data_IF_973666364842
#
_entry.id   IF_973666364842
#
_cell.length_a   1.000
_cell.length_b   1.000
_cell.length_c   1.000
_cell.angle_alpha   90.00
_cell.angle_beta   90.00
_cell.angle_gamma   90.00
#
_symmetry.space_group_name_H-M   'P 1'
#
loop_
_entity.id
_entity.type
_entity.pdbx_description
1 polymer ?
#
# COMPACT_ATOMS: atom_id res chain seq x y z
N UNK A 1 -2.07 -20.96 8.21
CA UNK A 1 -1.01 -21.11 9.32
C UNK A 1 0.37 -20.79 9.68
N UNK A 2 0.98 -21.62 8.34
CA UNK A 2 2.80 -21.23 8.39
C UNK A 2 3.12 -19.71 7.65
N UNK A 3 2.76 -19.27 7.43
CA UNK A 3 2.26 -17.30 7.05
C UNK A 3 2.77 -16.88 8.21
N UNK A 4 1.73 -17.32 9.25
CA UNK A 4 1.37 -15.96 10.40
C UNK A 4 2.84 -16.67 10.60
N UNK A 5 3.20 -17.72 11.55
CA UNK A 5 4.57 -18.05 11.92
C UNK A 5 5.26 -17.32 11.54
N UNK A 6 5.72 -17.30 10.64
CA UNK A 6 7.05 -16.56 9.50
C UNK A 6 6.99 -14.98 10.24
N UNK A 7 5.23 -14.57 9.70
CA UNK A 7 5.76 -13.10 9.72
C UNK A 7 5.90 -12.67 11.78
N UNK A 8 5.63 -13.60 12.18
CA UNK A 8 6.12 -13.42 13.91
C UNK A 8 7.63 -13.62 13.92
N UNK A 9 8.05 -14.73 13.97
CA UNK A 9 9.51 -14.57 13.38
C UNK A 9 10.38 -13.75 12.53
N UNK A 10 9.56 -13.35 11.66
CA UNK A 10 10.37 -12.35 11.17
C UNK A 10 9.99 -10.08 11.91
N UNK A 11 9.67 -10.48 12.42
CA UNK A 11 8.79 -9.43 13.46
C UNK A 11 9.92 -9.41 14.73
N UNK A 12 10.37 -10.48 15.28
CA UNK A 12 10.73 -10.71 16.45
C UNK A 12 12.26 -10.61 16.06
N UNK A 13 12.37 -10.85 14.77
CA UNK A 13 13.76 -11.15 14.50
C UNK A 13 14.20 -9.55 14.01
N UNK A 14 13.66 -8.92 13.81
CA UNK A 14 13.81 -7.75 13.12
C UNK A 14 13.65 -6.83 14.24
N UNK A 15 13.18 -6.48 14.97
CA UNK A 15 12.98 -5.91 16.14
C UNK A 15 14.39 -6.12 17.03
N UNK A 16 14.63 -7.74 17.15
CA UNK A 16 16.05 -7.65 17.86
C UNK A 16 17.49 -7.27 16.70
N UNK A 17 17.35 -7.23 15.82
CA UNK A 17 18.31 -6.66 15.05
C UNK A 17 18.40 -4.70 15.15
N UNK A 18 17.32 -4.15 15.61
CA UNK A 18 17.21 -2.94 15.56
C UNK A 18 17.64 -2.36 16.74
N UNK A 19 17.37 -3.39 17.78
CA UNK A 19 17.67 -3.21 19.27
C UNK A 19 19.49 -3.38 19.02
N UNK A 20 19.65 -4.70 19.00
CA UNK A 20 21.38 -4.98 18.69
C UNK A 20 21.68 -3.72 17.44
N UNK A 21 21.59 -2.68 17.18
CA UNK A 21 21.83 -1.80 16.39
C UNK A 21 22.34 -0.69 17.64
N UNK A 22 21.11 -0.46 18.05
CA UNK A 22 20.90 1.12 18.68
C UNK A 22 22.28 0.36 19.93
N UNK A 23 22.49 -0.54 20.72
CA UNK A 23 23.21 -1.41 21.99
C UNK A 23 24.86 -0.71 21.01
N UNK A 24 24.86 -1.31 19.83
CA UNK A 24 26.25 -1.09 19.37
C UNK A 24 26.62 0.32 18.94
N UNK A 25 25.78 1.27 18.68
CA UNK A 25 25.73 2.51 18.57
C UNK A 25 26.35 3.69 19.64
N UNK A 26 25.57 2.79 20.89
CA UNK A 26 26.00 3.50 21.85
C UNK A 26 26.93 3.13 22.76
N UNK A 27 27.50 2.29 22.41
CA UNK A 27 28.98 1.42 22.77
C UNK A 27 29.71 2.18 21.91
N UNK A 28 29.71 1.89 20.45
CA UNK A 28 30.55 2.91 19.69
C UNK A 28 30.75 4.43 20.37
N UNK A 29 29.67 5.26 20.25
CA UNK A 29 29.39 6.84 21.38
C UNK A 29 30.39 6.72 22.62
N UNK A 30 29.94 5.81 23.54
CA UNK A 30 30.27 5.87 24.37
C UNK A 30 31.98 5.86 24.75
N UNK A 31 32.15 5.01 23.56
CA UNK A 31 34.19 4.83 23.23
C UNK A 31 34.78 6.06 22.51
N UNK A 32 33.80 6.80 21.89
CA UNK A 32 34.48 7.87 21.51
C UNK A 32 34.40 9.12 22.43
N UNK A 33 32.99 9.18 22.77
CA UNK A 33 33.20 10.12 23.96
C UNK A 33 34.61 9.82 25.14
N UNK A 34 35.11 8.94 25.02
CA UNK A 34 35.61 8.82 26.18
C UNK A 34 37.43 9.36 25.72
N UNK A 35 37.82 8.54 24.20
CA UNK A 35 38.18 9.19 23.60
C UNK A 35 38.81 10.53 22.96
N UNK A 36 37.33 11.17 23.66
CA UNK A 36 37.13 13.02 23.34
C UNK A 36 37.63 14.00 24.31
N UNK A 37 37.57 13.13 25.54
CA UNK A 37 37.44 13.46 27.19
C UNK A 37 38.70 13.42 27.92
N UNK A 38 39.16 12.09 27.59
CA UNK A 38 40.61 11.99 28.64
C UNK A 38 41.59 11.77 27.71
N UNK A 39 42.48 13.08 28.47
CA UNK A 39 44.16 13.04 27.87
C UNK A 39 44.84 11.90 27.39
N UNK A 40 46.12 12.10 26.55
CA UNK A 40 46.39 11.28 26.16
C UNK A 40 47.66 10.67 26.53
N UNK A 41 47.95 11.06 28.20
CA UNK A 41 48.72 10.31 28.98
C UNK A 41 48.85 8.81 29.21
N UNK A 42 47.43 8.59 29.01
CA UNK A 42 46.96 6.41 28.93
C UNK A 42 47.20 6.17 27.50
N UNK A 43 48.36 5.55 26.98
CA UNK A 43 48.18 5.24 25.28
C UNK A 43 47.37 4.19 25.55
N UNK A 44 46.53 3.32 24.85
CA UNK A 44 45.94 2.63 24.52
C UNK A 44 46.44 1.60 24.10
N UNK A 45 46.06 0.23 23.98
CA UNK A 45 46.33 -0.70 23.18
C UNK A 45 45.94 -0.36 21.18
N UNK A 46 46.60 -0.22 20.39
CA UNK A 46 46.45 0.00 18.99
C UNK A 46 45.25 -0.63 18.14
N UNK A 47 44.32 -1.05 19.19
CA UNK A 47 43.11 -1.75 18.48
C UNK A 47 41.79 -0.99 18.68
N UNK A 48 41.74 0.17 19.43
CA UNK A 48 40.30 0.98 20.10
C UNK A 48 39.86 1.71 18.83
N UNK A 49 40.74 2.26 17.97
CA UNK A 49 40.31 2.92 16.91
C UNK A 49 39.83 2.21 15.44
N UNK A 50 40.08 1.08 15.46
CA UNK A 50 39.79 0.03 14.63
C UNK A 50 38.42 -0.30 15.20
N UNK A 51 38.16 -0.84 16.99
CA UNK A 51 36.72 -0.78 17.22
C UNK A 51 35.46 -0.29 17.17
N UNK A 52 35.87 0.97 17.25
CA UNK A 52 35.15 1.76 17.11
C UNK A 52 34.10 2.09 15.84
N UNK A 53 35.27 1.72 14.69
CA UNK A 53 34.71 2.05 12.97
C UNK A 53 34.04 0.54 12.63
N UNK A 54 34.00 -0.39 13.37
CA UNK A 54 33.66 -1.90 13.48
C UNK A 54 32.23 -1.79 14.03
N UNK A 55 32.23 -1.44 15.42
CA UNK A 55 31.04 -1.41 16.25
C UNK A 55 30.48 -0.45 14.95
N UNK A 56 30.12 0.72 14.88
CA UNK A 56 29.39 1.88 13.95
C UNK A 56 29.24 1.08 12.58
N UNK A 57 30.04 0.65 12.20
CA UNK A 57 29.47 -0.39 10.65
C UNK A 57 28.38 -1.29 10.70
N UNK A 58 28.82 -2.14 11.93
CA UNK A 58 27.82 -3.63 12.42
C UNK A 58 26.36 -2.80 12.78
N UNK A 59 26.61 -1.82 13.68
CA UNK A 59 25.14 -1.10 13.55
C UNK A 59 24.26 -0.65 12.81
N UNK A 60 24.99 0.08 11.55
CA UNK A 60 24.46 0.33 10.66
C UNK A 60 23.38 -1.09 9.87
N UNK A 61 24.49 -2.17 9.80
CA UNK A 61 23.87 -3.14 9.29
C UNK A 61 22.75 -3.90 9.48
N UNK A 62 23.19 -3.64 11.15
CA UNK A 62 21.83 -4.33 12.01
C UNK A 62 20.39 -3.54 11.35
N UNK A 63 20.91 -2.48 11.47
CA UNK A 63 19.67 -1.48 11.24
C UNK A 63 18.99 -1.39 9.98
N UNK A 64 20.14 -1.38 8.78
CA UNK A 64 19.54 -2.13 7.43
C UNK A 64 18.51 -3.56 7.35
N UNK A 65 19.44 -4.68 7.55
CA UNK A 65 18.62 -5.78 8.31
C UNK A 65 17.57 -5.50 8.57
N UNK A 66 17.43 -4.89 10.05
CA UNK A 66 16.36 -4.78 10.85
C UNK A 66 15.11 -3.99 9.60
N UNK A 67 15.06 -3.32 9.13
CA UNK A 67 14.49 -2.36 8.22
C UNK A 67 13.91 -3.55 7.07
N UNK A 68 14.86 -4.15 6.45
CA UNK A 68 14.53 -5.05 5.35
C UNK A 68 13.58 -6.14 5.69
N UNK A 69 14.01 -6.35 6.44
CA UNK A 69 13.26 -7.58 7.84
C UNK A 69 11.91 -7.15 7.81
N UNK A 70 11.63 -5.99 8.77
CA UNK A 70 10.51 -5.54 9.45
C UNK A 70 9.42 -5.42 7.94
N UNK A 71 10.45 -4.47 6.78
CA UNK A 71 9.55 -4.38 5.45
C UNK A 71 8.90 -6.16 4.95
N UNK A 72 9.67 -6.97 4.87
CA UNK A 72 8.83 -8.25 5.04
C UNK A 72 7.80 -8.71 5.34
N UNK A 73 8.23 -8.59 7.04
CA UNK A 73 6.96 -9.34 8.08
C UNK A 73 5.89 -8.42 7.38
N UNK A 74 5.53 -7.26 7.41
CA UNK A 74 4.85 -6.05 7.19
C UNK A 74 3.95 -6.59 6.01
N UNK A 75 4.73 -6.94 4.73
CA UNK A 75 4.15 -7.38 3.80
C UNK A 75 3.48 -8.60 3.78
N UNK A 76 4.15 -9.83 4.53
CA UNK A 76 3.88 -10.88 5.15
C UNK A 76 2.34 -10.69 5.55
N UNK A 77 1.84 -9.56 6.08
CA UNK A 77 0.90 -9.27 7.19
C UNK A 77 -0.73 -8.97 6.25
N UNK A 78 -0.37 -8.58 4.87
CA UNK A 78 -1.31 -8.46 3.95
C UNK A 78 -2.24 -8.85 2.71
N UNK A 79 -1.78 -9.96 3.20
CA UNK A 79 -2.55 -11.18 1.98
C UNK A 79 -3.79 -11.70 2.00
N UNK A 80 -4.61 -11.47 3.42
CA UNK A 80 -6.24 -11.66 2.71
C UNK A 80 -6.87 -10.54 2.79
N UNK A 81 -7.83 -10.53 2.01
CA UNK A 81 -9.10 -9.44 2.12
C UNK A 81 -9.13 -8.90 3.19
N UNK A 82 -9.39 -9.44 4.21
CA UNK A 82 -9.74 -8.85 5.60
C UNK A 82 -8.55 -7.94 6.32
N UNK A 83 -7.44 -8.23 6.19
CA UNK A 83 -6.43 -7.32 6.27
C UNK A 83 -5.25 -6.73 5.71
N UNK A 84 -6.10 -6.45 4.44
CA UNK A 84 -5.34 -5.92 3.41
C UNK A 84 -5.61 -4.28 3.63
N UNK A 85 -6.56 -4.09 3.96
CA UNK A 85 -7.08 -2.54 4.54
C UNK A 85 -7.27 -2.81 6.10
N UNK A 86 -6.63 -2.08 6.71
CA UNK A 86 -7.27 -2.32 8.13
C UNK A 86 -8.22 -0.95 8.48
N UNK A 87 -8.68 -0.73 9.63
CA UNK A 87 -10.15 -0.37 9.47
C UNK A 87 -10.04 1.51 9.32
N UNK A 88 -9.04 1.59 9.73
CA UNK A 88 -8.37 3.31 9.61
C UNK A 88 -8.59 4.04 7.67
N UNK A 89 -7.51 2.74 7.02
CA UNK A 89 -7.42 2.23 5.81
C UNK A 89 -8.88 1.88 4.77
N UNK A 90 -10.09 1.31 5.41
CA UNK A 90 -10.98 1.43 4.81
C UNK A 90 -11.61 2.21 4.81
N UNK A 91 -11.76 2.96 6.16
CA UNK A 91 -12.49 4.27 6.17
C UNK A 91 -12.23 5.74 5.08
N UNK A 92 -11.06 5.93 4.81
CA UNK A 92 -10.03 6.25 4.20
C UNK A 92 -10.64 6.57 2.99
N UNK A 93 -10.44 4.94 2.75
CA UNK A 93 -10.83 4.64 0.86
C UNK A 93 -12.83 4.72 0.79
N UNK A 94 -13.22 4.40 1.44
CA UNK A 94 -14.77 4.64 1.88
C UNK A 94 -15.23 6.37 1.61
N UNK A 95 -14.27 6.78 2.48
CA UNK A 95 -14.75 8.60 2.45
C UNK A 95 -14.30 9.40 1.14
N UNK A 96 -13.87 8.62 0.44
CA UNK A 96 -12.84 9.00 -1.07
C UNK A 96 -14.09 8.80 -1.84
N UNK A 97 -14.67 7.69 -1.76
CA UNK A 97 -15.95 7.16 -2.86
C UNK A 97 -16.97 8.34 -2.53
N UNK A 98 -17.25 8.29 -1.61
CA UNK A 98 -18.36 9.11 -0.80
C UNK A 98 -18.12 10.60 -1.28
N UNK A 99 -17.04 11.04 -1.40
CA UNK A 99 -16.26 12.64 -1.62
C UNK A 99 -16.79 12.68 -3.28
N UNK A 100 -16.98 11.73 -3.82
CA UNK A 100 -17.50 11.77 -5.63
C UNK A 100 -19.50 11.79 -6.09
N UNK A 101 -19.52 10.81 -5.07
CA UNK A 101 -21.03 10.16 -5.06
C UNK A 101 -22.35 11.14 -5.31
N UNK A 102 -22.27 12.70 -4.56
CA UNK A 102 -22.45 13.82 -4.70
C UNK A 102 -22.55 14.47 -5.84
N UNK A 103 -21.27 14.46 -6.41
CA UNK A 103 -20.96 15.44 -7.49
C UNK A 103 -20.89 14.61 -8.88
N UNK A 104 -21.47 13.37 -8.79
CA UNK A 104 -21.41 12.63 -10.14
C UNK A 104 -22.77 11.42 -10.02
N UNK A 105 -23.19 11.20 -10.78
CA UNK A 105 -24.08 10.14 -11.31
C UNK A 105 -23.18 8.33 -12.06
N UNK A 106 -21.90 8.80 -11.49
CA UNK A 106 -21.08 7.51 -12.10
C UNK A 106 -20.95 6.99 -10.41
N UNK A 107 -20.54 5.55 -10.33
CA UNK A 107 -20.58 4.57 -9.46
C UNK A 107 -19.31 3.80 -9.30
N UNK A 108 -18.51 4.30 -8.10
CA UNK A 108 -17.20 3.81 -7.95
C UNK A 108 -17.51 2.88 -6.81
N UNK A 109 -16.46 1.25 -7.45
CA UNK A 109 -16.77 0.43 -5.98
C UNK A 109 -15.42 0.02 -6.36
N UNK A 110 -14.49 -0.87 -5.52
CA UNK A 110 -13.58 -1.58 -4.79
C UNK A 110 -13.80 -2.86 -4.78
N UNK A 111 -13.32 -4.13 -5.21
CA UNK A 111 -13.39 -4.96 -5.02
C UNK A 111 -11.71 -6.02 -4.81
N UNK A 112 -11.46 -6.52 -3.67
CA UNK A 112 -10.53 -7.16 -2.91
C UNK A 112 -10.84 -8.46 -3.02
N UNK A 113 -9.78 -9.46 -4.28
CA UNK A 113 -9.96 -11.02 -4.27
C UNK A 113 -8.37 -11.44 -3.68
N UNK A 114 -8.46 -12.56 -2.92
CA UNK A 114 -8.01 -13.33 -2.11
C UNK A 114 -6.44 -14.14 -3.59
N UNK A 115 -7.09 -14.25 -4.17
CA UNK A 115 -6.25 -15.19 -5.57
C UNK A 115 -6.95 -15.00 -6.75
N UNK A 116 -6.00 -15.08 -7.61
CA UNK A 116 -6.52 -15.06 -9.11
C UNK A 116 -6.26 -15.90 -10.25
N UNK A 117 -6.43 -16.28 -10.79
CA UNK A 117 -6.00 -17.01 -11.94
C UNK A 117 -6.24 -16.84 -13.23
N UNK A 118 -5.55 -16.18 -13.71
CA UNK A 118 -5.31 -15.64 -15.09
C UNK A 118 -4.94 -14.07 -15.06
N UNK A 119 -5.60 -13.22 -15.94
CA UNK A 119 -4.91 -11.70 -15.67
C UNK A 119 -5.69 -11.23 -15.10
N UNK A 120 -5.40 -10.29 -14.34
CA UNK A 120 -6.22 -9.31 -14.11
C UNK A 120 -7.09 -8.53 -14.41
N UNK A 121 -7.14 -8.14 -15.39
CA UNK A 121 -8.18 -7.24 -16.66
C UNK A 121 -9.53 -8.57 -16.49
N UNK A 122 -8.88 -9.98 -16.82
CA UNK A 122 -9.85 -10.86 -17.51
C UNK A 122 -11.05 -10.94 -16.27
N UNK A 123 -10.53 -11.37 -15.19
CA UNK A 123 -11.00 -11.66 -13.80
C UNK A 123 -11.74 -10.43 -13.47
N UNK A 124 -11.22 -9.32 -13.27
CA UNK A 124 -12.06 -7.66 -13.28
C UNK A 124 -12.93 -7.77 -13.91
N UNK A 125 -12.89 -7.81 -15.48
CA UNK A 125 -14.31 -8.10 -16.19
C UNK A 125 -14.84 -9.30 -15.69
N UNK A 126 -14.92 -10.74 -15.20
CA UNK A 126 -16.05 -11.62 -14.71
C UNK A 126 -16.19 -10.81 -13.15
N UNK A 127 -15.86 -10.19 -12.27
CA UNK A 127 -16.16 -9.74 -11.61
C UNK A 127 -16.99 -8.57 -11.70
N UNK A 128 -16.96 -7.99 -12.58
CA UNK A 128 -17.99 -6.39 -12.93
C UNK A 128 -19.21 -6.80 -13.78
N UNK A 129 -19.38 -7.82 -14.08
CA UNK A 129 -20.22 -8.60 -14.43
C UNK A 129 -21.68 -9.52 -13.55
N UNK A 130 -20.70 -10.15 -12.89
CA UNK A 130 -21.01 -10.38 -11.08
C UNK A 130 -21.40 -9.52 -10.64
N UNK A 131 -20.91 -8.55 -10.28
CA UNK A 131 -21.01 -7.23 -9.61
C UNK A 131 -22.62 -6.44 -10.01
N UNK A 132 -22.71 -6.79 -10.95
CA UNK A 132 -24.01 -5.89 -11.75
C UNK A 132 -23.18 -4.82 -11.92
N UNK A 133 -21.89 -4.35 -12.19
CA UNK A 133 -21.78 -2.83 -12.24
C UNK A 133 -22.07 -2.32 -13.70
N UNK A 134 -22.27 -3.21 -14.57
CA UNK A 134 -23.22 -2.37 -15.90
C UNK A 134 -24.54 -2.03 -15.36
N UNK A 135 -25.47 -2.11 -14.56
CA UNK A 135 -26.98 -2.10 -14.07
C UNK A 135 -26.80 -0.27 -13.59
N UNK A 136 -26.19 0.91 -14.71
CA UNK A 136 -26.44 1.93 -14.44
C UNK A 136 -26.92 2.46 -15.40
N UNK A 137 -27.48 3.79 -14.99
CA UNK A 137 -28.24 4.30 -15.94
C UNK A 137 -27.28 4.89 -17.55
N UNK A 138 -26.27 5.25 -17.21
CA UNK A 138 -25.52 5.83 -17.76
C UNK A 138 -24.36 4.99 -18.04
N UNK A 139 -24.54 3.78 -18.04
CA UNK A 139 -23.39 2.93 -18.19
C UNK A 139 -21.88 3.39 -17.84
N UNK A 140 -21.72 4.11 -16.32
CA UNK A 140 -20.81 4.80 -15.77
C UNK A 140 -20.17 3.91 -14.56
N UNK A 141 -20.29 3.04 -14.59
CA UNK A 141 -19.82 2.16 -13.28
C UNK A 141 -18.29 2.07 -13.15
N UNK A 142 -17.76 2.39 -12.75
CA UNK A 142 -16.47 1.51 -12.72
C UNK A 142 -15.60 0.88 -11.35
N UNK A 143 -15.12 -0.46 -11.68
CA UNK A 143 -14.62 -1.41 -10.53
C UNK A 143 -12.86 -1.48 -10.57
N UNK A 144 -12.61 -0.88 -9.48
CA UNK A 144 -11.19 -1.15 -9.09
C UNK A 144 -10.83 -2.10 -8.37
N UNK A 145 -10.02 -2.97 -8.64
CA UNK A 145 -9.71 -4.63 -8.52
C UNK A 145 -8.30 -4.98 -7.97
N UNK A 146 -8.30 -5.71 -6.92
CA UNK A 146 -7.36 -5.57 -6.28
C UNK A 146 -6.99 -7.22 -6.04
N UNK A 147 -6.19 -8.15 -7.13
CA UNK A 147 -5.65 -9.43 -6.40
C UNK A 147 -4.69 -9.08 -5.33
N UNK A 148 -5.38 -9.74 -4.28
CA UNK A 148 -4.25 -9.24 -2.93
C UNK A 148 -2.78 -10.17 -2.74
N UNK A 149 -3.17 -11.54 -3.12
CA UNK A 149 -1.87 -12.20 -3.07
C UNK A 149 -0.83 -12.09 -4.50
N UNK A 150 -1.60 -11.81 -4.73
CA UNK A 150 -1.10 -11.88 -6.33
C UNK A 150 -0.56 -10.41 -6.78
N UNK A 151 -0.68 -9.46 -6.06
CA UNK A 151 -0.17 -7.81 -6.39
C UNK A 151 -0.60 -7.37 -7.39
N UNK A 152 -1.42 -7.81 -8.23
CA UNK A 152 -2.31 -7.56 -9.45
C UNK A 152 -3.49 -6.35 -9.37
N UNK A 153 -3.42 -5.40 -10.27
CA UNK A 153 -4.45 -4.78 -9.90
C UNK A 153 -5.11 -4.34 -11.22
N UNK A 154 -6.52 -4.01 -11.47
CA UNK A 154 -7.27 -3.51 -12.69
C UNK A 154 -8.06 -2.58 -12.36
N UNK A 155 -8.18 -1.69 -13.24
CA UNK A 155 -9.55 -0.85 -13.08
C UNK A 155 -10.37 -0.59 -14.44
N UNK A 156 -11.57 -1.40 -14.34
CA UNK A 156 -12.26 -1.38 -15.61
C UNK A 156 -13.40 -0.33 -15.24
N UNK A 157 -13.67 0.29 -16.59
CA UNK A 157 -15.27 1.31 -16.41
C UNK A 157 -15.96 0.47 -17.33
N UNK A 158 -17.08 0.98 -17.31
CA UNK A 158 -18.28 0.59 -18.31
C UNK A 158 -18.10 1.29 -19.69
N UNK A 159 -19.10 1.21 -20.43
CA UNK A 159 -18.98 1.68 -22.28
C UNK A 159 -19.38 3.01 -22.08
N UNK A 160 -20.24 3.72 -21.39
CA UNK A 160 -20.11 5.55 -21.63
C UNK A 160 -19.23 5.86 -21.05
N UNK A 161 -18.33 5.21 -20.09
CA UNK A 161 -16.44 6.37 -19.95
C UNK A 161 -15.58 5.78 -20.74
N UNK A 162 -15.58 5.12 -21.77
CA UNK A 162 -14.76 4.86 -22.53
C UNK A 162 -15.01 5.96 -23.46
N UNK A 163 -16.33 6.05 -23.83
CA UNK A 163 -16.66 7.14 -24.47
C UNK A 163 -15.93 8.49 -24.48
N UNK A 164 -15.71 8.96 -23.04
CA UNK A 164 -15.33 10.39 -22.97
C UNK A 164 -14.43 10.45 -22.44
N UNK A 165 -13.81 9.28 -21.79
CA UNK A 165 -12.23 9.86 -21.45
C UNK A 165 -11.18 9.21 -22.13
N UNK A 166 -10.14 10.17 -21.97
CA UNK A 166 -8.70 9.76 -23.02
C UNK A 166 -8.44 8.09 -23.19
N UNK A 167 -8.42 7.89 -24.32
CA UNK A 167 -7.72 6.46 -23.70
C UNK A 167 -6.60 6.05 -23.22
N UNK A 168 -5.37 6.82 -22.83
CA UNK A 168 -5.03 6.22 -21.93
C UNK A 168 -5.16 7.07 -20.33
N UNK A 169 -6.15 7.23 -19.86
CA UNK A 169 -6.50 7.66 -18.56
C UNK A 169 -6.69 6.51 -18.07
N UNK A 170 -7.01 5.95 -18.30
CA UNK A 170 -6.72 4.41 -17.45
C UNK A 170 -5.78 3.70 -17.08
N UNK A 171 -4.53 3.58 -18.11
CA UNK A 171 -3.34 3.39 -17.81
C UNK A 171 -2.99 4.48 -16.80
N UNK A 172 -2.78 5.73 -17.21
CA UNK A 172 -2.65 6.63 -16.13
C UNK A 172 -2.60 5.97 -14.82
N UNK A 173 -3.96 5.95 -14.62
CA UNK A 173 -4.58 5.56 -13.18
C UNK A 173 -4.17 4.11 -12.67
N UNK A 174 -3.28 3.35 -13.31
CA UNK A 174 -3.16 2.00 -13.00
C UNK A 174 -1.40 2.30 -12.58
N UNK A 175 -0.87 2.67 -13.60
CA UNK A 175 0.24 3.28 -12.92
C UNK A 175 0.50 4.15 -11.43
N UNK A 176 -0.61 5.14 -11.25
CA UNK A 176 -0.38 5.38 -10.22
C UNK A 176 -0.63 4.95 -8.92
N UNK A 177 -1.84 4.06 -9.18
CA UNK A 177 -2.16 3.46 -8.41
C UNK A 177 -1.00 1.95 -7.85
N UNK A 178 -0.55 1.39 -8.97
CA UNK A 178 0.41 0.40 -8.56
C UNK A 178 1.82 0.87 -8.09
N UNK A 179 2.19 1.88 -8.36
CA UNK A 179 3.12 2.07 -7.61
C UNK A 179 3.47 2.50 -6.42
N UNK A 180 2.00 2.90 -5.73
CA UNK A 180 1.83 3.25 -4.13
C UNK A 180 1.35 1.44 -3.70
N UNK A 181 0.91 0.75 -4.28
CA UNK A 181 0.65 -0.32 -3.77
C UNK A 181 2.01 -1.22 -3.59
N UNK A 182 3.33 -1.06 -5.10
CA UNK A 182 4.33 -1.61 -4.14
C UNK A 182 4.96 -0.65 -3.36
N UNK A 183 4.71 0.43 -3.05
CA UNK A 183 5.35 1.36 -1.50
C UNK A 183 4.80 0.75 -0.73
N UNK A 184 3.48 -0.54 -0.38
CA UNK A 184 2.77 -0.88 0.49
C UNK A 184 2.27 0.13 1.18
N UNK A 185 1.88 1.55 0.67
CA UNK A 185 1.06 2.78 1.08
C UNK A 185 -0.40 2.25 0.04
N UNK A 186 -0.93 1.34 0.60
CA UNK A 186 -1.94 0.37 -0.16
C UNK A 186 -3.21 1.45 -0.21
N UNK A 187 -4.58 1.82 1.32
CA UNK A 187 -5.30 2.98 1.22
C UNK A 187 -4.63 4.38 0.16
N UNK A 188 -3.26 4.87 0.26
CA UNK A 188 -3.25 6.06 -0.28
C UNK A 188 -3.19 5.99 -2.40
N UNK A 189 -2.33 4.64 -2.26
CA UNK A 189 -3.15 4.26 -3.62
C UNK A 189 -4.27 4.38 -4.48
N UNK A 190 -5.36 3.33 -3.56
CA UNK A 190 -6.82 2.93 -4.48
C UNK A 190 -7.28 4.70 -4.00
N UNK A 191 -7.05 5.22 -3.03
CA UNK A 191 -7.60 6.88 -3.01
C UNK A 191 -7.08 7.49 -3.54
N UNK A 192 -5.93 7.71 -4.38
CA UNK A 192 -5.25 8.39 -5.27
C UNK A 192 -6.39 7.85 -6.73
N UNK A 193 -6.27 6.72 -6.77
CA UNK A 193 -7.21 6.12 -8.35
C UNK A 193 -8.55 6.75 -8.03
N UNK A 194 -9.31 6.67 -7.20
CA UNK A 194 -10.91 6.91 -6.73
C UNK A 194 -10.95 8.43 -7.24
N UNK A 195 -10.25 9.28 -6.61
CA UNK A 195 -9.79 10.78 -6.67
C UNK A 195 -9.55 10.71 -7.93
N UNK A 196 -8.52 10.32 -8.64
CA UNK A 196 -8.55 10.63 -10.48
C UNK A 196 -9.75 9.82 -11.41
N UNK A 197 -10.24 8.98 -10.73
CA UNK A 197 -11.37 8.10 -11.36
C UNK A 197 -12.71 9.12 -11.29
N UNK A 198 -12.70 9.52 -10.14
CA UNK A 198 -14.33 10.77 -9.48
C UNK A 198 -13.70 11.63 -10.14
N UNK A 199 -12.89 11.98 -10.49
CA UNK A 199 -12.43 14.09 -11.44
C UNK A 199 -13.15 13.37 -12.46
N UNK A 200 -12.75 12.60 -13.02
CA UNK A 200 -13.11 12.00 -14.70
C UNK A 200 -15.02 12.36 -14.73
N UNK A 201 -15.33 11.22 -13.32
CA UNK A 201 -16.81 10.79 -13.81
C UNK A 201 -17.56 12.34 -13.19
N UNK A 202 -17.15 13.33 -12.59
CA UNK A 202 -17.57 14.60 -12.32
C UNK A 202 -17.68 15.22 -13.54
N UNK A 203 -16.78 15.25 -14.50
CA UNK A 203 -16.66 16.45 -15.48
C UNK A 203 -17.74 15.77 -16.54
N UNK A 204 -18.19 14.29 -16.50
CA UNK A 204 -19.05 13.72 -18.07
C UNK A 204 -19.96 13.47 -17.64
N UNK A 205 -20.42 12.82 -16.28
CA UNK A 205 -21.53 12.69 -15.63
C UNK A 205 -21.93 13.47 -14.35
N UNK A 206 -22.45 14.48 -14.36
CA UNK A 206 -22.80 15.57 -13.24
C UNK A 206 -24.09 14.87 -12.67
N UNK A 207 -24.49 15.02 -11.44
CA UNK A 207 -25.50 14.53 -10.97
C UNK A 207 -26.81 14.89 -11.08
N UNK A 208 -27.79 14.43 -11.08
CA UNK A 208 -29.09 14.73 -11.96
C UNK A 208 -30.11 14.88 -10.75
N UNK A 209 -30.87 15.61 -10.94
CA UNK A 209 -32.61 15.93 -9.67
C UNK A 209 -32.80 14.71 -8.80
N UNK A 210 -33.10 13.81 -10.12
CA UNK A 210 -33.56 12.41 -9.63
C UNK A 210 -32.33 11.03 -9.45
N UNK A 211 -31.35 11.96 -8.95
CA UNK A 211 -30.49 10.74 -9.21
C UNK A 211 -30.16 10.08 -7.84
N UNK A 212 -30.32 8.18 -7.84
CA UNK A 212 -30.57 7.59 -6.62
C UNK A 212 -29.35 6.99 -6.86
N UNK A 213 -28.67 6.52 -5.83
CA UNK A 213 -27.44 5.69 -5.65
C UNK A 213 -27.75 4.18 -6.09
N UNK A 214 -27.04 4.31 -7.22
CA UNK A 214 -27.64 2.83 -8.26
C UNK A 214 -26.52 1.76 -7.49
N UNK A 215 -25.64 1.77 -7.38
CA UNK A 215 -24.95 0.67 -6.49
C UNK A 215 -24.21 0.73 -5.42
N UNK A 216 -24.26 -0.45 -4.34
CA UNK A 216 -24.29 -0.14 -2.89
C UNK A 216 -22.24 0.06 -2.98
N UNK A 217 -22.21 1.51 -1.93
CA UNK A 217 -20.75 2.11 -1.90
C UNK A 217 -20.43 0.97 -0.63
N UNK A 218 -19.79 -0.21 -1.22
CA UNK A 218 -18.79 -1.52 -0.44
C UNK A 218 -17.46 -1.58 -0.57
N UNK A 219 -16.21 -2.03 0.08
CA UNK A 219 -15.10 -2.39 -0.53
C UNK A 219 -15.30 -4.17 -0.09
N UNK A 220 -16.30 -4.68 -1.36
CA UNK A 220 -16.32 -6.15 -1.18
C UNK A 220 -15.06 -6.93 -1.44
N UNK A 221 -15.17 -7.92 -0.99
CA UNK A 221 -14.30 -8.99 -1.44
C UNK A 221 -14.52 -10.35 -0.58
#
# INVERSE_FOLDING_TARGET
MQNTIRARTYRTAATFLVTAGTVLMALAVGLALREALIPAADTWPAWTGGTIVVLSGMAVLLWLCGALLSRRAHRERRDTVRTFLDEDERARVLAAIREFERKTSGEIRVHLQARIDGAARDVAATVFDRLGMARTRDRNGVLFFVGVRDRRFAVIGDVGIYDVVPRDFWSTVVARVELRLMEGRYADGLVEGVRMAGAALVEHFPPRPDDVNELPDDISG
#
